data_IF_073268183738
#
_entry.id   IF_073268183738
#
_cell.length_a   1.000
_cell.length_b   1.000
_cell.length_c   1.000
_cell.angle_alpha   90.00
_cell.angle_beta   90.00
_cell.angle_gamma   90.00
#
_symmetry.space_group_name_H-M   'P 1'
#
loop_
_entity.id
_entity.type
_entity.pdbx_description
1 polymer ?
#
# COMPACT_ATOMS: atom_id res chain seq x y z
N UNK A 1 8.96 -22.22 -1.90
CA UNK A 1 9.94 -21.67 -1.40
C UNK A 1 10.31 -20.30 -1.07
N UNK A 2 10.16 -20.24 0.55
CA UNK A 2 10.32 -18.49 0.81
C UNK A 2 11.25 -17.74 0.51
N UNK A 3 11.27 -16.72 -0.19
CA UNK A 3 12.01 -15.81 -0.51
C UNK A 3 12.75 -14.97 0.65
N UNK A 4 14.22 -15.39 0.49
CA UNK A 4 14.86 -14.61 2.00
C UNK A 4 14.90 -13.22 1.34
N UNK A 5 14.08 -12.46 2.22
CA UNK A 5 14.00 -10.77 1.81
C UNK A 5 15.02 -10.71 3.09
N UNK A 6 15.82 -9.24 2.54
CA UNK A 6 17.19 -8.71 3.34
C UNK A 6 16.43 -7.31 3.73
N UNK A 7 16.27 -6.90 4.44
CA UNK A 7 15.83 -5.08 5.00
C UNK A 7 17.06 -4.40 4.90
N UNK A 8 17.80 -3.34 4.07
CA UNK A 8 18.75 -2.17 4.87
C UNK A 8 17.54 -1.22 5.00
N UNK A 9 18.54 -0.47 6.25
CA UNK A 9 18.29 0.69 6.69
C UNK A 9 16.94 1.28 7.52
N UNK A 10 16.83 -0.03 8.33
CA UNK A 10 14.95 -0.63 8.98
C UNK A 10 15.71 0.63 10.61
N UNK A 11 16.30 1.25 10.40
CA UNK A 11 16.88 2.10 11.38
C UNK A 11 15.91 3.56 11.28
N UNK A 12 16.08 4.00 9.60
CA UNK A 12 15.70 5.41 8.92
C UNK A 12 14.02 4.91 8.82
N UNK A 13 13.45 3.87 9.12
CA UNK A 13 12.09 3.86 9.61
C UNK A 13 11.37 5.18 10.55
N UNK A 14 10.65 5.98 10.52
CA UNK A 14 10.84 6.82 11.41
C UNK A 14 9.37 6.48 12.95
N UNK A 15 9.71 7.18 13.76
CA UNK A 15 9.08 6.99 15.17
C UNK A 15 7.73 7.23 15.15
N UNK A 16 7.40 8.57 14.27
CA UNK A 16 5.89 9.21 14.14
C UNK A 16 5.46 8.75 12.84
N UNK A 17 4.31 8.80 12.70
CA UNK A 17 4.04 8.21 11.67
C UNK A 17 3.66 8.46 9.71
N UNK A 18 4.11 7.49 9.37
CA UNK A 18 4.86 7.93 7.88
C UNK A 18 3.82 7.49 6.77
N UNK A 19 4.27 8.09 5.81
CA UNK A 19 3.49 7.29 4.17
C UNK A 19 5.34 6.10 3.41
N UNK A 20 4.78 5.22 3.88
CA UNK A 20 5.48 4.68 2.90
C UNK A 20 4.99 4.60 1.45
N UNK A 21 6.37 4.64 0.19
CA UNK A 21 5.92 4.38 -0.78
C UNK A 21 6.60 3.42 -1.67
N UNK A 22 6.49 2.17 -1.80
CA UNK A 22 7.10 1.66 -2.23
C UNK A 22 7.02 1.45 -3.74
N UNK A 23 8.24 0.65 -4.54
CA UNK A 23 8.19 1.25 -5.65
C UNK A 23 7.19 -0.10 -6.51
N UNK A 24 7.59 -1.35 -6.18
CA UNK A 24 6.71 -2.84 -6.23
C UNK A 24 6.44 -3.42 -4.81
N UNK A 25 5.04 -3.69 -5.22
CA UNK A 25 4.98 -4.45 -3.55
C UNK A 25 4.19 -5.57 -3.90
N UNK A 26 4.51 -6.87 -4.12
CA UNK A 26 4.19 -8.28 -4.11
C UNK A 26 3.64 -8.52 -2.83
N UNK A 27 2.73 -9.38 -2.87
CA UNK A 27 1.78 -9.80 -1.59
C UNK A 27 2.78 -10.93 -0.34
N UNK A 28 3.78 -11.12 -0.85
CA UNK A 28 4.91 -11.77 0.22
C UNK A 28 5.19 -10.49 0.60
N UNK A 29 6.09 -9.79 0.03
CA UNK A 29 6.72 -8.70 0.40
C UNK A 29 5.69 -7.58 1.80
N UNK A 30 4.13 -8.03 0.87
CA UNK A 30 3.42 -7.01 2.01
C UNK A 30 3.18 -7.86 3.50
N UNK A 31 3.40 -8.73 3.23
CA UNK A 31 2.95 -9.89 4.40
C UNK A 31 4.23 -9.55 5.46
N UNK A 32 5.58 -9.52 4.24
CA UNK A 32 7.04 -9.19 5.66
C UNK A 32 6.77 -7.82 6.00
N UNK A 33 6.60 -6.63 5.54
CA UNK A 33 6.14 -5.19 5.77
C UNK A 33 5.46 -5.26 6.95
N UNK A 34 4.56 -5.84 6.98
CA UNK A 34 3.62 -5.88 7.88
C UNK A 34 4.05 -6.60 9.41
N UNK A 35 5.17 -7.32 9.46
CA UNK A 35 6.03 -7.94 10.17
C UNK A 35 7.11 -7.17 10.90
N UNK A 36 7.94 -6.70 10.19
CA UNK A 36 8.92 -5.21 10.31
C UNK A 36 7.77 -4.06 10.91
N UNK A 37 6.23 -3.68 10.89
CA UNK A 37 5.89 -2.15 11.40
C UNK A 37 4.95 -3.37 12.84
N UNK A 38 5.07 -4.36 12.72
CA UNK A 38 4.37 -4.79 13.79
C UNK A 38 3.75 -4.01 15.04
N UNK A 39 2.81 -3.92 16.05
CA UNK A 39 2.24 -3.05 16.69
C UNK A 39 2.44 -1.79 16.20
N UNK A 40 2.39 -1.64 14.65
CA UNK A 40 1.93 -0.03 14.66
C UNK A 40 0.37 -0.07 13.89
N UNK A 41 -0.65 0.65 13.70
CA UNK A 41 -1.81 0.72 13.17
C UNK A 41 -1.35 0.80 11.80
N UNK A 42 -1.69 -0.06 10.85
CA UNK A 42 -1.81 0.05 9.32
C UNK A 42 -2.35 0.32 8.46
N UNK A 43 -2.37 1.44 7.50
CA UNK A 43 -3.55 1.49 6.82
C UNK A 43 -2.62 1.83 5.44
N UNK A 44 -3.58 0.39 4.56
CA UNK A 44 -3.76 0.52 2.85
C UNK A 44 -3.95 1.27 2.24
N UNK A 45 -3.16 2.52 1.26
CA UNK A 45 -3.48 3.47 0.65
C UNK A 45 -3.86 2.75 -0.86
N UNK A 46 -4.89 2.69 -1.83
CA UNK A 46 -4.75 2.27 -3.29
C UNK A 46 -5.81 3.41 -4.14
N UNK A 47 -5.55 3.43 -4.97
CA UNK A 47 -5.93 4.25 -6.23
C UNK A 47 -7.42 3.73 -6.55
N UNK A 48 -8.44 4.55 -6.73
CA UNK A 48 -9.69 3.71 -7.00
C UNK A 48 -9.56 3.14 -8.69
N UNK A 49 -10.47 1.94 -8.21
CA UNK A 49 -10.37 1.25 -9.52
C UNK A 49 -9.15 0.83 -10.23
N UNK A 50 -7.89 0.39 -9.21
CA UNK A 50 -6.84 0.02 -9.78
C UNK A 50 -6.50 -1.48 -9.43
N UNK A 51 -5.92 -2.40 -10.24
CA UNK A 51 -5.80 -3.27 -10.74
C UNK A 51 -4.84 -3.71 -9.33
N UNK A 52 -5.41 -4.81 -8.46
CA UNK A 52 -4.32 -5.61 -7.65
C UNK A 52 -4.43 -7.14 -7.87
N UNK A 53 -3.35 -7.97 -7.28
CA UNK A 53 -3.40 -9.16 -6.94
C UNK A 53 -4.91 -9.36 -6.38
N UNK A 54 -4.95 -11.01 -6.88
CA UNK A 54 -6.21 -11.91 -5.84
C UNK A 54 -5.68 -11.70 -4.21
N UNK A 55 -5.04 -12.45 -4.34
CA UNK A 55 -4.21 -12.68 -3.23
C UNK A 55 -4.15 -11.24 -2.02
N UNK A 56 -4.06 -10.08 -2.74
CA UNK A 56 -3.82 -8.57 -2.05
C UNK A 56 -5.38 -8.44 -1.85
N UNK A 57 -6.19 -8.47 -2.85
CA UNK A 57 -7.93 -7.94 -2.73
C UNK A 57 -8.39 -8.55 -1.48
N UNK A 58 -8.07 -9.92 -1.65
CA UNK A 58 -8.58 -11.20 -0.48
C UNK A 58 -7.86 -10.67 0.85
N UNK A 59 -7.04 -10.32 0.88
CA UNK A 59 -5.83 -9.47 1.88
C UNK A 59 -6.79 -8.66 2.71
N UNK A 60 -7.18 -7.64 1.83
CA UNK A 60 -7.44 -6.15 2.67
C UNK A 60 -9.36 -6.43 2.85
N UNK A 61 -9.73 -7.15 2.17
CA UNK A 61 -11.17 -7.53 2.30
C UNK A 61 -11.49 -8.20 3.70
N UNK A 62 -10.57 -8.23 4.48
CA UNK A 62 -10.17 -9.30 5.67
C UNK A 62 -10.61 -8.50 6.99
N UNK A 63 -11.62 -8.86 8.16
CA UNK A 63 -11.71 -7.77 8.80
C UNK A 63 -10.77 -7.50 10.01
N UNK A 64 -10.40 -6.12 10.23
CA UNK A 64 -9.35 -5.14 11.07
C UNK A 64 -8.29 -5.10 10.21
N UNK A 65 -8.51 -5.38 8.72
CA UNK A 65 -8.03 -4.99 7.81
C UNK A 65 -8.11 -3.15 7.34
N UNK A 66 -6.96 -2.14 7.25
CA UNK A 66 -7.45 -0.96 7.09
C UNK A 66 -7.41 -0.56 5.46
N UNK A 67 -7.77 -0.24 4.82
CA UNK A 67 -7.61 -0.02 3.88
C UNK A 67 -8.41 1.05 2.94
N UNK A 68 -7.87 2.27 2.60
CA UNK A 68 -8.34 3.67 1.83
C UNK A 68 -8.20 3.79 0.45
N UNK A 69 -8.90 4.50 0.00
CA UNK A 69 -9.43 4.14 -1.67
C UNK A 69 -9.14 5.97 -2.13
N UNK A 70 -8.64 6.58 -2.89
CA UNK A 70 -8.27 7.73 -3.36
C UNK A 70 -8.66 8.39 -4.72
N UNK A 71 -9.15 8.91 -5.31
CA UNK A 71 -9.39 8.77 -6.81
C UNK A 71 -8.93 10.70 -7.18
N UNK A 72 -7.86 10.69 -8.39
CA UNK A 72 -7.56 12.18 -8.72
C UNK A 72 -8.83 12.87 -9.49
N UNK A 73 -10.00 12.06 -9.48
CA UNK A 73 -11.24 12.97 -10.27
C UNK A 73 -12.27 12.90 -8.67
N UNK A 74 -11.54 12.62 -7.61
CA UNK A 74 -12.84 12.98 -6.34
C UNK A 74 -12.65 14.93 -6.18
N UNK A 75 -13.89 15.22 -5.61
CA UNK A 75 -14.65 16.58 -5.91
C UNK A 75 -13.86 17.05 -4.62
N UNK A 76 -13.53 16.34 -3.26
CA UNK A 76 -13.23 16.34 -2.07
C UNK A 76 -11.83 15.69 -1.62
N UNK A 77 -10.53 16.14 -2.09
CA UNK A 77 -9.65 15.29 -1.75
C UNK A 77 -9.18 15.96 -0.16
N UNK A 78 -9.59 16.95 0.20
CA UNK A 78 -9.08 17.27 1.82
C UNK A 78 -9.76 16.19 2.57
N UNK A 79 -10.99 15.92 2.37
CA UNK A 79 -11.69 15.13 3.31
C UNK A 79 -10.69 13.74 3.09
N UNK A 80 -10.32 13.18 2.04
CA UNK A 80 -9.23 12.30 2.06
C UNK A 80 -7.93 12.45 2.88
N UNK A 81 -7.26 13.79 2.86
CA UNK A 81 -6.67 14.09 3.20
C UNK A 81 -6.78 14.35 5.06
N UNK A 82 -7.48 14.39 5.55
CA UNK A 82 -7.74 14.51 7.28
C UNK A 82 -8.35 13.58 7.25
N UNK A 83 -8.78 12.04 6.81
CA UNK A 83 -8.94 10.78 7.27
C UNK A 83 -7.37 10.70 7.26
N UNK A 84 -6.12 10.78 5.89
CA UNK A 84 -5.37 10.34 6.52
C UNK A 84 -4.67 10.47 7.36
N UNK A 85 -4.60 12.09 7.97
CA UNK A 85 -3.77 12.86 8.90
C UNK A 85 -4.05 11.82 10.48
N UNK A 86 -5.61 11.88 10.31
CA UNK A 86 -5.93 10.80 11.27
C UNK A 86 -5.21 9.24 11.67
N UNK A 87 -4.73 8.47 10.74
CA UNK A 87 -4.11 7.48 10.53
C UNK A 87 -2.88 7.58 10.48
N UNK A 88 -2.15 8.59 10.49
CA UNK A 88 -0.77 8.80 10.96
C UNK A 88 -0.52 9.28 12.04
N UNK A 89 -1.47 9.56 13.33
CA UNK A 89 -1.76 9.10 14.39
C UNK A 89 -0.48 8.26 15.22
N UNK A 90 -0.48 8.70 16.76
CA UNK A 90 0.04 7.78 17.13
C UNK A 90 0.82 6.78 16.76
N UNK A 91 2.13 7.11 15.69
CA UNK A 91 2.49 6.58 14.67
C UNK A 91 1.85 5.66 14.07
N UNK A 92 0.64 5.90 13.36
CA UNK A 92 -0.08 5.13 12.76
C UNK A 92 0.95 4.98 11.16
N UNK A 93 0.95 3.79 10.02
CA UNK A 93 1.78 3.86 8.97
C UNK A 93 0.48 4.02 7.79
N UNK A 94 0.74 4.53 6.86
CA UNK A 94 0.29 4.08 5.67
C UNK A 94 1.09 3.77 4.38
N UNK A 95 0.24 2.75 3.67
CA UNK A 95 1.44 1.35 2.82
C UNK A 95 0.79 1.81 1.48
N UNK A 96 1.18 2.45 0.85
CA UNK A 96 0.98 3.09 -0.80
C UNK A 96 1.01 1.62 -1.31
N UNK A 97 -0.38 1.11 -1.73
CA UNK A 97 -0.56 0.30 -2.78
C UNK A 97 -0.08 0.28 -4.40
N UNK A 98 0.98 -0.37 -5.00
CA UNK A 98 0.91 0.24 -6.84
C UNK A 98 0.05 -0.82 -7.08
N UNK A 99 -0.99 -0.60 -7.92
CA UNK A 99 -1.31 -1.94 -8.68
C UNK A 99 -0.09 -2.72 -9.78
N UNK A 100 -1.09 -3.36 -10.50
CA UNK A 100 -0.30 -4.38 -10.91
C UNK A 100 0.01 -3.36 -11.85
N UNK A 101 1.05 -3.15 -13.05
CA UNK A 101 1.50 -2.78 -14.02
C UNK A 101 0.21 -2.78 -15.32
N UNK A 102 -0.36 -2.00 -15.66
CA UNK A 102 -0.96 -1.83 -16.70
C UNK A 102 -0.27 -0.88 -17.72
N UNK A 103 0.21 -1.74 -18.72
CA UNK A 103 0.36 -0.88 -20.18
C UNK A 103 -0.87 -0.28 -21.05
N UNK A 104 -0.87 1.18 -21.43
CA UNK A 104 -1.77 1.59 -21.83
C UNK A 104 -1.72 0.90 -23.43
N UNK A 105 -3.03 0.85 -24.20
CA UNK A 105 -3.15 0.28 -25.32
C UNK A 105 -2.48 0.61 -26.44
N UNK A 106 -1.58 0.09 -26.73
CA UNK A 106 -0.39 0.84 -28.13
C UNK A 106 0.65 0.80 -27.40
N UNK A 107 0.92 0.83 -26.25
CA UNK A 107 2.79 0.37 -25.75
C UNK A 107 3.09 -0.58 -26.37
N UNK A 108 4.44 -0.78 -26.94
CA UNK A 108 5.44 -1.54 -27.05
C UNK A 108 5.70 -3.09 -26.20
N UNK A 109 5.68 -1.80 -24.89
CA UNK A 109 6.48 -2.78 -23.92
C UNK A 109 5.09 -3.40 -22.79
N UNK A 110 4.89 -4.67 -23.07
CA UNK A 110 3.63 -5.61 -22.76
C UNK A 110 4.09 -5.52 -20.93
N UNK A 111 4.21 -5.15 -19.46
CA UNK A 111 3.96 -5.71 -18.35
C UNK A 111 2.81 -6.33 -18.21
N UNK A 112 2.71 -7.09 -18.43
CA UNK A 112 1.34 -7.84 -17.95
C UNK A 112 0.92 -7.77 -16.52
N UNK A 113 -0.79 -7.14 -16.36
CA UNK A 113 -1.63 -7.21 -15.08
C UNK A 113 -2.69 -8.35 -15.49
N UNK A 114 -2.49 -8.98 -14.97
CA UNK A 114 -3.53 -10.58 -14.64
C UNK A 114 -4.38 -10.39 -13.85
#
# INVERSE_FOLDING_TARGET
MSKKIEIHGEHNIPKEGALIIPGRLDFSEMLHLEKILSGRKISWLCEEGIVLDTSVRSYLEREGVTAVTFSAKDQAPEAIGDTLKTHLSDGGMIVFLSGLVTAHDGEVCHIQAN
#
